data_IF_308518837607
#
_entry.id   IF_308518837607
#
_cell.length_a   1.000
_cell.length_b   1.000
_cell.length_c   1.000
_cell.angle_alpha   90.00
_cell.angle_beta   90.00
_cell.angle_gamma   90.00
#
_symmetry.space_group_name_H-M   'P 1'
#
loop_
_entity.id
_entity.type
_entity.pdbx_description
1 polymer ?
#
# COMPACT_ATOMS: atom_id res chain seq x y z
N UNK A 1 51.90 45.04 5.75
CA UNK A 1 51.47 44.19 4.49
C UNK A 1 51.18 42.69 4.90
N UNK A 2 50.22 42.69 5.29
CA UNK A 2 49.42 41.49 5.54
C UNK A 2 49.20 40.70 4.51
N UNK A 3 49.25 39.82 3.74
CA UNK A 3 49.02 38.80 2.71
C UNK A 3 48.01 37.62 3.56
N UNK A 4 46.35 37.95 3.15
CA UNK A 4 45.44 36.97 3.73
C UNK A 4 45.58 35.99 2.25
N UNK A 5 45.89 34.62 2.26
CA UNK A 5 45.55 33.25 1.92
C UNK A 5 44.18 33.45 2.10
N UNK A 6 43.74 33.44 1.33
CA UNK A 6 41.74 32.83 1.16
C UNK A 6 42.13 31.37 0.45
N UNK A 7 41.86 30.59 1.57
CA UNK A 7 41.62 28.94 1.39
C UNK A 7 40.09 28.63 0.31
N UNK A 8 40.06 28.33 -0.47
CA UNK A 8 39.26 27.98 -1.14
C UNK A 8 38.79 26.18 -1.26
N UNK A 9 37.70 26.14 -0.30
CA UNK A 9 37.60 24.73 -0.23
C UNK A 9 36.47 24.66 -1.40
N UNK A 10 36.57 23.71 -2.37
CA UNK A 10 36.11 23.07 -3.15
C UNK A 10 35.56 21.88 -2.73
N UNK A 11 33.90 22.16 -1.99
CA UNK A 11 33.40 21.06 -1.41
C UNK A 11 33.08 20.03 -3.04
N UNK A 12 33.97 18.86 -2.97
CA UNK A 12 32.95 17.92 -3.88
C UNK A 12 31.93 17.62 -3.91
N UNK A 13 30.70 17.98 -3.98
CA UNK A 13 29.85 17.01 -4.15
C UNK A 13 30.00 15.69 -5.51
N UNK A 14 29.93 14.37 -5.00
CA UNK A 14 29.97 13.24 -5.24
C UNK A 14 28.58 12.88 -5.30
N UNK A 15 27.65 13.63 -6.23
CA UNK A 15 26.53 13.32 -6.67
C UNK A 15 27.12 11.85 -7.55
N UNK A 16 26.50 10.46 -7.28
CA UNK A 16 26.82 9.05 -7.66
C UNK A 16 25.63 9.39 -9.36
N UNK A 17 25.86 9.63 -10.20
CA UNK A 17 25.84 9.70 -11.17
C UNK A 17 24.42 8.08 -11.80
N UNK A 18 23.48 8.11 -11.08
CA UNK A 18 22.99 6.89 -12.09
C UNK A 18 22.83 6.72 -13.52
N UNK A 19 23.20 6.14 -13.98
CA UNK A 19 22.99 5.56 -15.64
C UNK A 19 22.14 6.63 -16.67
N UNK A 20 22.11 7.62 -17.17
CA UNK A 20 20.93 8.17 -17.69
C UNK A 20 20.11 7.40 -18.66
N UNK A 21 20.47 6.07 -19.09
CA UNK A 21 19.70 5.18 -19.84
C UNK A 21 18.87 4.31 -18.65
N UNK A 22 19.49 3.89 -17.82
CA UNK A 22 18.28 3.43 -16.43
C UNK A 22 17.05 4.28 -16.00
N UNK A 23 17.27 5.30 -16.26
CA UNK A 23 16.43 6.39 -15.43
C UNK A 23 15.21 6.16 -16.83
N UNK A 24 15.96 6.23 -17.85
CA UNK A 24 15.08 6.11 -19.53
C UNK A 24 14.33 5.13 -19.45
N UNK A 25 14.58 4.32 -19.14
CA UNK A 25 13.68 2.90 -19.11
C UNK A 25 12.10 2.89 -18.19
N UNK A 26 12.62 3.77 -16.98
CA UNK A 26 12.13 4.05 -15.54
C UNK A 26 10.80 4.77 -16.55
N UNK A 27 11.11 5.74 -17.49
CA UNK A 27 10.35 6.86 -17.51
C UNK A 27 9.63 5.98 -19.08
N UNK A 28 9.98 5.59 -19.25
CA UNK A 28 9.51 4.67 -20.49
C UNK A 28 8.06 3.65 -19.79
N UNK A 29 8.54 3.16 -19.22
CA UNK A 29 7.55 1.99 -18.10
C UNK A 29 6.25 3.03 -17.81
N UNK A 30 6.75 4.25 -16.95
CA UNK A 30 5.83 5.23 -16.47
C UNK A 30 4.81 5.48 -17.54
N UNK A 31 5.09 5.96 -19.26
CA UNK A 31 4.97 7.01 -19.53
C UNK A 31 3.34 5.83 -20.63
N UNK A 32 3.82 4.47 -20.81
CA UNK A 32 3.41 3.82 -21.29
C UNK A 32 2.22 3.00 -20.43
N UNK A 33 2.40 2.87 -19.46
CA UNK A 33 1.05 1.44 -18.49
C UNK A 33 0.19 1.36 -19.11
N UNK A 34 -0.71 2.74 -19.24
CA UNK A 34 -2.29 2.62 -19.78
C UNK A 34 -2.24 1.88 -21.36
N UNK A 35 -1.28 1.40 -21.94
CA UNK A 35 -1.29 0.92 -22.98
C UNK A 35 -1.29 -0.45 -22.55
N UNK A 36 -0.64 -1.22 -21.31
CA UNK A 36 -0.34 -2.55 -21.14
C UNK A 36 -0.87 -2.76 -20.32
N UNK A 37 -1.18 -2.11 -19.48
CA UNK A 37 -2.39 -2.66 -18.45
C UNK A 37 -3.76 -3.00 -18.64
N UNK A 38 -3.60 -4.39 -17.99
CA UNK A 38 -4.84 -5.62 -17.88
C UNK A 38 -6.13 -5.24 -17.50
N UNK A 39 -7.09 -5.28 -18.26
CA UNK A 39 -8.81 -4.63 -18.34
C UNK A 39 -9.05 -5.81 -17.53
N UNK A 40 -10.47 -5.50 -16.60
CA UNK A 40 -10.72 -6.87 -15.87
C UNK A 40 -10.22 -6.69 -14.56
N UNK A 41 -9.06 -5.93 -14.46
CA UNK A 41 -8.45 -5.90 -12.63
C UNK A 41 -8.01 -4.52 -12.27
N UNK A 42 -9.63 -4.08 -12.45
CA UNK A 42 -9.98 -2.31 -11.85
C UNK A 42 -10.03 -2.46 -10.43
N UNK A 43 -10.59 -3.40 -9.54
CA UNK A 43 -10.46 -3.92 -7.96
C UNK A 43 -9.40 -4.27 -7.73
N UNK A 44 -8.62 -3.80 -6.08
CA UNK A 44 -8.14 -4.61 -5.35
C UNK A 44 -8.11 -5.51 -4.96
N UNK A 45 -9.33 -5.99 -4.88
CA UNK A 45 -10.41 -7.50 -4.19
C UNK A 45 -10.45 -8.27 -5.09
N UNK A 46 -9.07 -8.85 -5.92
CA UNK A 46 -9.11 -9.53 -6.94
C UNK A 46 -9.67 -11.14 -6.33
N UNK A 47 -10.18 -12.06 -6.76
CA UNK A 47 -10.32 -13.33 -6.79
C UNK A 47 -9.73 -14.30 -6.86
N UNK A 48 -9.40 -15.36 -6.82
CA UNK A 48 -8.64 -16.12 -7.35
C UNK A 48 -8.72 -16.93 -8.87
N UNK A 49 -10.08 -16.77 -9.19
CA UNK A 49 -10.56 -16.85 -10.48
C UNK A 49 -10.20 -16.40 -11.71
N UNK A 50 -9.90 -14.94 -11.05
CA UNK A 50 -9.32 -13.75 -11.99
C UNK A 50 -8.18 -14.03 -12.78
N UNK A 51 -7.39 -14.35 -11.08
CA UNK A 51 -5.99 -14.66 -11.45
C UNK A 51 -5.71 -15.70 -12.31
N UNK A 52 -6.21 -16.82 -12.30
CA UNK A 52 -6.52 -18.20 -13.49
C UNK A 52 -6.67 -18.23 -14.37
N UNK A 53 -7.91 -16.96 -15.19
CA UNK A 53 -8.39 -16.22 -15.95
C UNK A 53 -7.30 -15.87 -16.62
N UNK A 54 -6.48 -14.62 -16.13
CA UNK A 54 -5.53 -14.33 -16.52
C UNK A 54 -3.74 -14.65 -17.13
N UNK A 55 -3.90 -15.83 -15.88
CA UNK A 55 -2.66 -16.95 -16.21
C UNK A 55 -2.77 -17.87 -17.92
N UNK A 56 -4.00 -18.41 -17.98
CA UNK A 56 -4.34 -18.80 -18.85
C UNK A 56 -4.52 -18.09 -19.93
N UNK A 57 -4.77 -16.82 -20.12
CA UNK A 57 -4.77 -15.50 -21.15
C UNK A 57 -3.15 -15.43 -21.24
N UNK A 58 -2.17 -15.24 -20.46
CA UNK A 58 -1.01 -15.01 -20.60
C UNK A 58 0.24 -16.21 -21.76
N UNK A 59 -0.59 -17.53 -20.99
CA UNK A 59 -0.19 -18.66 -21.81
C UNK A 59 -0.65 -18.72 -23.29
N UNK A 60 -2.51 -19.00 -23.51
CA UNK A 60 -3.12 -18.98 -24.43
C UNK A 60 -2.13 -17.81 -25.82
N UNK A 61 -2.15 -16.85 -25.69
CA UNK A 61 -1.66 -15.47 -26.04
C UNK A 61 0.13 -15.63 -26.53
N UNK A 62 0.99 -16.37 -25.52
CA UNK A 62 2.15 -16.31 -26.13
C UNK A 62 2.65 -17.79 -25.67
N UNK A 63 2.73 -18.95 -25.79
CA UNK A 63 2.63 -19.99 -25.69
C UNK A 63 4.15 -20.44 -25.40
N UNK A 64 4.82 -19.98 -26.22
CA UNK A 64 6.24 -20.13 -26.76
C UNK A 64 7.21 -19.04 -25.75
N UNK A 65 6.29 -17.68 -25.07
CA UNK A 65 7.29 -17.24 -23.99
C UNK A 65 6.98 -17.30 -22.90
N UNK A 66 5.97 -18.11 -22.80
CA UNK A 66 5.77 -18.27 -20.76
C UNK A 66 5.56 -19.62 -20.80
N UNK A 67 5.86 -20.14 -20.01
CA UNK A 67 5.65 -21.31 -19.16
C UNK A 67 4.80 -21.34 -17.96
N UNK A 68 3.84 -21.98 -18.20
CA UNK A 68 2.55 -21.60 -16.86
C UNK A 68 2.26 -23.22 -16.26
N UNK A 69 2.69 -23.28 -14.87
CA UNK A 69 2.63 -24.40 -14.34
C UNK A 69 1.70 -24.53 -12.95
N UNK A 70 1.12 -25.46 -12.81
CA UNK A 70 0.16 -25.73 -11.23
C UNK A 70 1.56 -26.02 -10.57
N UNK A 71 2.14 -25.63 -9.48
CA UNK A 71 3.20 -25.92 -8.72
C UNK A 71 2.82 -26.15 -6.92
N UNK A 72 1.60 -26.04 -6.70
CA UNK A 72 1.18 -27.02 -5.94
C UNK A 72 -0.39 -25.93 -5.39
N UNK A 73 -0.73 -26.37 -4.50
CA UNK A 73 -2.12 -26.41 -3.66
C UNK A 73 -2.70 -25.49 -2.38
N UNK A 74 -3.32 -24.76 -2.09
CA UNK A 74 -3.93 -23.89 -0.85
C UNK A 74 -4.09 -25.06 0.00
N UNK A 75 -4.53 -24.39 1.31
CA UNK A 75 -5.56 -25.66 2.39
C UNK A 75 -6.58 -26.22 1.56
N UNK A 76 -7.46 -25.16 0.79
CA UNK A 76 -8.81 -25.20 0.77
C UNK A 76 -8.69 -25.96 -1.05
N UNK A 77 -7.06 -26.47 -1.72
CA UNK A 77 -6.93 -27.18 -2.51
C UNK A 77 -7.32 -26.34 -3.81
N UNK A 78 -7.20 -24.73 -3.76
CA UNK A 78 -7.19 -23.90 -4.98
C UNK A 78 -5.27 -24.07 -5.73
N UNK A 79 -5.32 -24.20 -6.59
CA UNK A 79 -4.31 -24.27 -7.51
C UNK A 79 -3.58 -22.92 -7.59
N UNK A 80 -2.16 -22.92 -7.17
CA UNK A 80 -1.17 -21.89 -6.55
C UNK A 80 -0.38 -22.27 -8.07
N UNK A 81 -0.51 -21.07 -9.21
CA UNK A 81 0.48 -21.54 -10.03
C UNK A 81 1.60 -20.38 -10.36
N UNK A 82 2.71 -20.76 -11.14
CA UNK A 82 3.93 -20.04 -11.43
C UNK A 82 4.05 -19.71 -12.78
N UNK A 83 4.25 -18.56 -13.33
CA UNK A 83 4.79 -18.14 -14.73
C UNK A 83 5.77 -17.91 -14.79
N UNK A 84 7.11 -18.75 -15.72
CA UNK A 84 8.60 -18.67 -15.96
C UNK A 84 8.75 -18.08 -17.35
N UNK A 85 9.73 -17.04 -17.62
CA UNK A 85 10.08 -16.73 -18.82
C UNK A 85 11.56 -16.47 -18.66
N UNK A 86 12.07 -15.98 -19.91
CA UNK A 86 13.90 -15.27 -19.82
C UNK A 86 14.53 -16.71 -19.88
N UNK A 87 15.94 -16.94 -20.16
CA UNK A 87 16.61 -17.97 -20.27
C UNK A 87 18.37 -17.59 -19.66
N UNK A 88 18.31 -16.38 -19.07
CA UNK A 88 19.58 -16.16 -18.39
C UNK A 88 20.01 -16.96 -17.06
N UNK A 89 20.91 -16.98 -16.67
CA UNK A 89 21.77 -17.97 -15.64
C UNK A 89 21.30 -17.01 -14.21
N UNK A 90 20.49 -16.09 -13.78
CA UNK A 90 20.33 -15.39 -12.79
C UNK A 90 18.87 -15.35 -12.41
N UNK A 91 18.59 -16.43 -11.30
CA UNK A 91 17.08 -16.94 -11.32
C UNK A 91 16.92 -15.81 -10.47
N UNK A 92 15.66 -15.15 -10.88
CA UNK A 92 14.49 -14.36 -9.71
C UNK A 92 13.40 -15.15 -9.41
N UNK A 93 13.09 -14.71 -8.22
CA UNK A 93 11.72 -15.17 -7.74
C UNK A 93 10.62 -14.12 -7.33
N UNK A 94 9.71 -13.84 -7.68
CA UNK A 94 8.40 -12.95 -7.46
C UNK A 94 7.64 -12.89 -6.79
N UNK A 95 6.68 -12.97 -5.85
CA UNK A 95 5.96 -13.77 -5.30
C UNK A 95 4.81 -12.16 -4.82
N UNK A 96 3.55 -12.39 -4.83
CA UNK A 96 2.46 -11.16 -4.49
C UNK A 96 1.09 -12.23 -3.59
N UNK A 97 0.75 -11.31 -3.38
CA UNK A 97 -0.84 -11.95 -2.44
C UNK A 97 -0.21 -13.27 -1.57
N UNK A 98 0.85 -13.16 -0.95
CA UNK A 98 1.28 -13.68 0.54
C UNK A 98 0.42 -13.61 1.64
N UNK A 99 -0.22 -12.51 1.77
CA UNK A 99 -1.70 -11.78 2.23
C UNK A 99 -2.32 -11.66 1.10
N UNK A 100 -3.63 -12.69 1.38
CA UNK A 100 -4.62 -12.82 0.24
C UNK A 100 -5.13 -11.26 0.19
N UNK A 101 -5.28 -10.39 0.58
CA UNK A 101 -6.02 -8.76 0.49
C UNK A 101 -5.06 -7.75 -0.08
N UNK A 102 -3.74 -8.47 -0.25
CA UNK A 102 -2.55 -7.21 -0.70
C UNK A 102 -2.38 -7.88 -2.20
N UNK A 103 -3.38 -7.33 -3.14
CA UNK A 103 -3.29 -7.45 -4.54
C UNK A 103 -2.63 -6.15 -5.57
N UNK A 104 -2.06 -5.45 -5.04
CA UNK A 104 -1.75 -4.45 -5.82
C UNK A 104 -0.25 -4.91 -6.58
N UNK A 105 0.15 -5.60 -6.67
CA UNK A 105 2.22 -6.12 -6.80
C UNK A 105 0.93 -7.28 -8.20
N UNK A 106 0.05 -7.58 -7.61
CA UNK A 106 -0.40 -9.05 -8.82
C UNK A 106 -1.33 -8.26 -10.47
N UNK A 107 -1.61 -6.95 -9.90
CA UNK A 107 -2.36 -6.54 -10.94
C UNK A 107 -1.12 -5.97 -11.31
N UNK A 108 -0.27 -5.19 -10.87
CA UNK A 108 1.04 -5.04 -11.91
C UNK A 108 1.84 -5.82 -12.48
N UNK A 109 2.11 -7.00 -11.66
CA UNK A 109 2.61 -7.86 -12.41
C UNK A 109 2.32 -8.41 -13.61
N UNK A 110 0.75 -8.52 -13.68
CA UNK A 110 0.21 -8.62 -15.18
C UNK A 110 0.32 -8.18 -15.85
N UNK A 111 0.44 -6.82 -15.62
CA UNK A 111 0.71 -5.52 -17.03
C UNK A 111 2.18 -5.40 -17.27
N UNK A 112 2.61 -5.86 -16.82
CA UNK A 112 4.16 -5.85 -17.03
C UNK A 112 4.50 -7.41 -17.74
N UNK A 113 3.65 -8.39 -17.51
CA UNK A 113 3.61 -9.71 -18.21
C UNK A 113 3.38 -9.09 -19.67
N UNK A 114 2.54 -8.94 -19.34
CA UNK A 114 1.48 -8.27 -21.22
C UNK A 114 2.47 -6.81 -21.75
N UNK A 115 3.52 -6.27 -21.34
CA UNK A 115 4.61 -5.30 -21.35
C UNK A 115 5.83 -6.23 -22.04
N UNK A 116 6.01 -7.26 -21.41
CA UNK A 116 7.21 -8.13 -21.90
C UNK A 116 6.70 -9.08 -22.94
N UNK A 117 5.82 -9.68 -22.79
CA UNK A 117 5.32 -10.15 -24.33
C UNK A 117 5.30 -9.34 -25.58
N UNK A 118 4.92 -7.85 -25.56
CA UNK A 118 4.38 -7.45 -26.40
C UNK A 118 5.83 -6.77 -26.99
N UNK A 119 7.38 -6.67 -26.08
CA UNK A 119 8.08 -5.77 -25.73
C UNK A 119 9.64 -6.67 -26.20
N UNK A 120 9.48 -8.32 -26.47
CA UNK A 120 10.90 -9.06 -26.86
C UNK A 120 12.00 -8.25 -27.28
N UNK A 121 11.91 -7.29 -28.48
CA UNK A 121 12.47 -7.29 -29.28
C UNK A 121 13.60 -5.76 -28.84
N UNK A 122 12.99 -5.08 -28.26
CA UNK A 122 13.28 -3.68 -27.16
C UNK A 122 14.81 -4.41 -26.30
N UNK A 123 15.99 -3.45 -26.50
CA UNK A 123 17.18 -3.89 -26.38
C UNK A 123 17.04 -4.25 -24.38
N UNK A 124 15.92 -3.24 -23.90
CA UNK A 124 16.15 -3.74 -22.65
C UNK A 124 15.39 -4.43 -22.33
N UNK A 125 14.20 -5.04 -22.89
CA UNK A 125 13.61 -6.18 -22.63
C UNK A 125 14.45 -7.22 -23.23
N UNK A 126 14.88 -7.83 -24.03
CA UNK A 126 16.04 -8.47 -25.09
C UNK A 126 17.01 -8.92 -23.90
N UNK A 127 17.58 -8.09 -23.20
CA UNK A 127 18.79 -8.14 -21.94
C UNK A 127 17.92 -9.00 -20.68
N UNK A 128 16.44 -8.40 -20.28
CA UNK A 128 16.14 -8.68 -19.26
C UNK A 128 16.19 -10.34 -19.79
N UNK A 129 15.43 -10.68 -20.39
CA UNK A 129 15.83 -12.45 -20.98
C UNK A 129 16.91 -13.00 -21.37
N UNK A 130 17.59 -12.16 -21.52
CA UNK A 130 19.02 -13.17 -22.14
C UNK A 130 19.98 -13.39 -20.80
N UNK A 131 19.72 -12.54 -19.87
CA UNK A 131 20.40 -12.53 -18.50
C UNK A 131 19.70 -13.00 -17.07
N UNK A 132 18.57 -13.16 -17.53
CA UNK A 132 17.10 -13.37 -16.35
C UNK A 132 16.28 -14.94 -16.32
N UNK A 133 17.21 -15.40 -15.86
CA UNK A 133 15.48 -16.47 -15.22
C UNK A 133 14.47 -16.31 -14.42
N UNK A 134 13.08 -15.85 -14.99
CA UNK A 134 12.23 -14.76 -13.87
C UNK A 134 11.12 -16.23 -13.74
N UNK A 135 10.71 -16.28 -12.04
CA UNK A 135 9.91 -16.75 -12.05
C UNK A 135 8.40 -16.16 -10.97
N UNK A 136 7.51 -16.00 -11.47
CA UNK A 136 6.26 -15.11 -10.86
C UNK A 136 5.52 -15.93 -10.40
N UNK A 137 5.04 -16.16 -9.01
CA UNK A 137 4.11 -16.49 -8.40
C UNK A 137 2.73 -15.23 -8.23
N UNK A 138 1.99 -15.17 -8.54
CA UNK A 138 0.68 -13.44 -8.47
C UNK A 138 0.20 -14.12 -7.66
N UNK A 139 -0.03 -15.09 -7.22
CA UNK A 139 -1.07 -15.06 -6.03
C UNK A 139 -0.89 -16.32 -5.08
N UNK A 140 -0.21 -15.91 -3.91
CA UNK A 140 0.57 -17.63 -2.92
C UNK A 140 -0.30 -17.60 -2.42
N UNK A 141 -1.60 -17.00 -1.56
CA UNK A 141 -2.56 -17.44 -0.61
C UNK A 141 -3.96 -17.08 -1.23
N UNK A 142 -4.51 -18.40 -2.29
CA UNK A 142 -6.17 -18.13 -2.85
C UNK A 142 -6.95 -17.79 -2.02
N UNK A 143 -7.01 -19.21 -0.61
CA UNK A 143 -7.76 -18.95 0.03
C UNK A 143 -8.25 -17.73 0.81
N UNK A 144 -6.67 -16.96 1.17
CA UNK A 144 -7.01 -15.51 1.94
C UNK A 144 -7.70 -14.56 0.90
N UNK A 145 -7.24 -14.66 -0.37
CA UNK A 145 -7.85 -13.93 -1.55
C UNK A 145 -9.21 -13.88 -1.27
N UNK A 146 -9.77 -15.18 -1.34
CA UNK A 146 -11.19 -15.16 -1.78
C UNK A 146 -12.23 -14.37 -0.65
N UNK A 147 -11.89 -14.51 0.94
CA UNK A 147 -12.00 -13.69 1.85
C UNK A 147 -11.94 -12.35 1.61
N UNK A 148 -10.50 -12.14 1.12
CA UNK A 148 -10.36 -10.62 0.75
C UNK A 148 -9.22 -10.37 2.45
N UNK A 149 -8.74 -11.42 3.07
CA UNK A 149 -7.91 -11.13 4.12
C UNK A 149 -6.62 -11.65 4.35
N UNK A 150 -5.91 -11.30 5.88
CA UNK A 150 -4.62 -11.62 5.31
C UNK A 150 -4.01 -13.15 5.46
N UNK A 151 -4.53 -13.23 6.26
CA UNK A 151 -4.28 -14.79 6.61
C UNK A 151 -5.21 -16.25 5.77
N UNK A 152 -4.73 -17.45 5.86
CA UNK A 152 -5.11 -18.28 5.03
C UNK A 152 -6.44 -18.80 5.62
N UNK A 153 -6.78 -20.12 5.12
CA UNK A 153 -8.04 -20.94 5.27
C UNK A 153 -7.84 -21.19 6.87
N UNK A 154 -6.79 -21.32 7.56
CA UNK A 154 -6.75 -21.84 9.04
C UNK A 154 -6.47 -20.60 10.33
N UNK A 155 -6.56 -19.47 9.63
CA UNK A 155 -6.15 -18.48 10.11
C UNK A 155 -4.36 -18.18 10.74
N UNK A 156 -3.50 -18.81 9.93
CA UNK A 156 -1.99 -18.20 9.29
C UNK A 156 -1.91 -17.38 8.75
N UNK A 157 -1.05 -16.44 9.31
CA UNK A 157 0.08 -15.42 8.09
C UNK A 157 1.14 -16.40 7.89
N UNK A 158 0.90 -15.84 6.47
CA UNK A 158 2.19 -16.94 5.96
C UNK A 158 3.35 -16.41 6.04
N UNK A 159 3.71 -14.99 6.61
CA UNK A 159 4.40 -14.06 6.53
C UNK A 159 5.07 -14.91 8.02
N UNK A 160 4.45 -15.53 8.78
CA UNK A 160 4.91 -16.00 10.29
C UNK A 160 5.35 -17.61 10.04
N UNK A 161 5.18 -18.12 9.16
CA UNK A 161 5.58 -19.50 8.92
C UNK A 161 6.18 -20.12 8.37
N UNK A 162 7.62 -19.50 8.65
CA UNK A 162 8.88 -19.44 7.41
C UNK A 162 10.12 -20.71 8.53
N UNK A 163 9.87 -20.51 9.68
CA UNK A 163 10.26 -21.56 10.66
C UNK A 163 9.67 -23.17 10.42
N UNK A 164 8.51 -23.17 10.99
CA UNK A 164 7.59 -24.64 11.05
C UNK A 164 7.07 -24.84 9.33
N UNK A 165 6.96 -23.89 8.95
CA UNK A 165 6.18 -24.39 7.33
C UNK A 165 4.89 -25.37 7.49
N UNK A 166 3.44 -25.06 8.22
CA UNK A 166 2.91 -25.71 8.47
C UNK A 166 2.01 -25.79 7.61
N UNK A 167 1.65 -24.28 6.78
CA UNK A 167 0.94 -24.49 5.48
C UNK A 167 1.50 -24.67 4.29
N UNK A 168 0.84 -25.51 3.44
CA UNK A 168 1.29 -25.90 2.10
C UNK A 168 1.79 -24.45 1.52
N UNK A 169 1.13 -23.80 1.31
CA UNK A 169 1.68 -22.35 0.51
C UNK A 169 3.06 -21.76 1.17
N UNK A 170 3.67 -21.79 2.63
CA UNK A 170 4.89 -21.64 3.37
C UNK A 170 5.51 -22.89 2.52
N UNK A 171 5.15 -23.81 2.47
CA UNK A 171 6.45 -25.32 1.92
C UNK A 171 6.67 -25.28 0.81
N UNK A 172 5.38 -25.16 -0.11
CA UNK A 172 5.27 -24.28 -1.67
C UNK A 172 6.41 -23.56 -1.78
N UNK A 173 6.04 -22.15 -0.93
CA UNK A 173 7.63 -20.98 -1.84
C UNK A 173 8.96 -21.44 -1.00
N UNK A 174 9.30 -22.23 0.33
CA UNK A 174 10.78 -22.51 0.55
C UNK A 174 11.21 -23.32 -0.51
N UNK A 175 10.00 -24.75 -1.19
CA UNK A 175 10.23 -25.22 -2.23
C UNK A 175 10.88 -25.13 -3.57
N UNK A 176 10.07 -24.18 -4.11
CA UNK A 176 10.31 -23.17 -5.21
C UNK A 176 11.72 -22.58 -4.96
N UNK A 177 11.73 -21.67 -3.78
CA UNK A 177 13.04 -21.21 -3.44
C UNK A 177 14.11 -21.78 -3.57
N UNK A 178 14.10 -23.06 -3.08
CA UNK A 178 15.77 -23.78 -3.06
C UNK A 178 15.93 -24.65 -3.89
N UNK A 179 14.73 -25.12 -5.07
CA UNK A 179 15.16 -25.96 -6.13
C UNK A 179 15.14 -24.69 -7.02
N UNK A 180 15.12 -23.39 -7.10
CA UNK A 180 15.36 -22.17 -8.13
C UNK A 180 16.99 -21.77 -8.08
N UNK A 181 17.00 -22.09 -6.30
CA UNK A 181 18.41 -21.47 -5.52
C UNK A 181 18.56 -20.04 -6.08
N UNK A 182 17.37 -19.24 -5.66
CA UNK A 182 16.85 -18.12 -6.70
C UNK A 182 18.03 -17.10 -6.14
N UNK A 183 18.66 -16.23 -6.87
CA UNK A 183 19.90 -15.35 -6.70
C UNK A 183 18.99 -13.45 -6.20
N UNK A 184 17.81 -13.27 -6.79
CA UNK A 184 17.05 -12.48 -6.08
C UNK A 184 15.83 -12.95 -5.94
N UNK A 185 15.04 -12.15 -5.08
CA UNK A 185 13.67 -12.44 -4.60
C UNK A 185 13.02 -11.37 -4.20
N UNK A 186 11.48 -10.99 -4.76
CA UNK A 186 10.91 -9.88 -4.35
C UNK A 186 9.52 -9.79 -3.48
N UNK A 187 9.44 -9.74 -2.46
CA UNK A 187 8.51 -10.05 -1.58
C UNK A 187 7.52 -8.58 -1.75
N UNK A 188 6.37 -9.01 -2.05
CA UNK A 188 5.41 -7.97 -2.86
C UNK A 188 4.46 -7.74 -1.80
N UNK A 189 4.03 -6.83 -1.28
CA UNK A 189 2.94 -6.71 -0.02
C UNK A 189 2.28 -5.05 0.09
N UNK A 190 1.33 -5.14 0.29
CA UNK A 190 0.58 -3.88 0.35
C UNK A 190 0.72 -3.50 2.36
N UNK A 191 0.76 -2.53 2.58
CA UNK A 191 0.82 -1.74 3.62
C UNK A 191 -0.71 -1.01 3.89
N UNK A 192 -0.71 -0.85 5.20
CA UNK A 192 -2.09 0.55 5.58
C UNK A 192 -1.86 1.65 5.13
N UNK A 193 -2.62 2.01 4.80
CA UNK A 193 -2.89 3.56 3.99
C UNK A 193 -2.49 4.39 5.10
N UNK A 194 -2.50 4.10 6.33
CA UNK A 194 -2.17 5.41 7.83
C UNK A 194 -0.47 4.80 7.59
N UNK A 195 0.01 4.28 7.17
CA UNK A 195 1.74 5.13 6.93
C UNK A 195 1.82 6.01 6.11
N UNK A 196 3.11 6.72 7.23
CA UNK A 196 3.33 8.23 6.70
C UNK A 196 5.45 8.25 6.80
N UNK A 197 5.36 9.07 6.33
CA UNK A 197 7.43 9.05 6.03
C UNK A 197 7.37 10.02 7.38
N UNK A 198 8.17 9.29 7.82
CA UNK A 198 8.78 9.84 9.15
C UNK A 198 7.84 10.82 9.68
N UNK A 199 8.07 11.93 10.34
CA UNK A 199 7.21 12.77 10.96
C UNK A 199 6.74 14.12 10.09
N UNK A 200 6.13 13.18 9.37
CA UNK A 200 5.32 14.12 8.32
C UNK A 200 3.98 14.09 8.01
N UNK A 201 3.31 14.64 7.46
CA UNK A 201 1.94 14.25 6.93
C UNK A 201 2.28 13.69 5.45
N UNK A 202 2.97 13.31 4.82
CA UNK A 202 2.66 12.67 3.57
C UNK A 202 2.91 11.28 3.67
N UNK A 203 1.91 10.56 2.83
CA UNK A 203 2.07 9.26 3.02
C UNK A 203 3.02 8.49 2.71
N UNK A 204 3.25 7.19 3.22
CA UNK A 204 4.56 6.39 2.50
C UNK A 204 3.39 5.41 1.31
N UNK A 205 3.35 5.97 0.65
CA UNK A 205 3.18 5.34 -1.12
C UNK A 205 3.80 3.84 -1.43
N UNK A 206 5.35 4.21 -1.00
CA UNK A 206 6.08 2.94 -1.15
C UNK A 206 6.68 3.01 -0.13
N UNK A 207 6.83 1.80 0.29
CA UNK A 207 7.88 1.25 1.38
C UNK A 207 8.94 0.39 0.80
N UNK A 208 9.72 0.21 1.39
CA UNK A 208 11.20 -0.52 0.82
C UNK A 208 11.83 -1.64 2.11
N UNK A 209 12.24 -2.42 2.26
CA UNK A 209 12.90 -3.23 3.27
C UNK A 209 14.13 -3.73 2.35
N UNK A 210 15.44 -3.96 2.58
CA UNK A 210 16.31 -4.85 2.35
C UNK A 210 16.44 -5.61 4.02
N UNK A 211 15.71 -6.82 3.89
CA UNK A 211 15.69 -7.37 5.22
C UNK A 211 17.04 -7.93 6.24
N UNK A 212 16.48 -7.69 7.16
CA UNK A 212 18.02 -8.52 8.37
C UNK A 212 17.42 -10.14 7.91
N UNK A 213 18.90 -10.78 8.27
CA UNK A 213 19.41 -12.01 8.11
C UNK A 213 19.50 -12.59 9.67
N UNK A 214 19.90 -11.44 10.93
CA UNK A 214 19.71 -11.72 12.03
C UNK A 214 19.64 -10.73 12.91
N UNK A 215 19.58 -11.02 14.32
CA UNK A 215 19.38 -9.98 15.36
C UNK A 215 20.06 -8.71 15.47
N UNK A 216 22.03 -8.95 14.89
CA UNK A 216 22.50 -8.00 14.73
C UNK A 216 22.49 -7.10 13.48
N UNK A 217 21.31 -7.49 12.64
CA UNK A 217 21.19 -7.08 11.48
C UNK A 217 22.59 -6.84 10.40
N UNK A 218 23.25 -7.40 10.52
CA UNK A 218 24.14 -7.57 9.45
C UNK A 218 24.36 -7.27 7.82
N UNK A 219 25.77 -6.55 7.59
CA UNK A 219 25.32 -6.04 6.48
C UNK A 219 26.47 -6.94 5.69
N UNK A 220 25.77 -8.25 4.86
CA UNK A 220 26.68 -9.21 3.82
C UNK A 220 26.72 -8.43 2.52
N UNK A 221 27.19 -9.03 1.63
CA UNK A 221 27.34 -9.03 0.31
C UNK A 221 25.96 -8.87 -0.63
N UNK A 222 24.97 -9.92 -0.15
CA UNK A 222 23.58 -9.83 -0.65
C UNK A 222 22.39 -8.93 -0.15
N UNK A 223 22.54 -8.59 1.31
CA UNK A 223 22.25 -7.83 1.46
C UNK A 223 22.20 -6.28 0.98
N UNK A 224 23.67 -6.21 0.91
CA UNK A 224 24.22 -4.79 0.30
C UNK A 224 23.88 -4.56 -0.88
N UNK A 225 23.68 -5.47 -1.62
CA UNK A 225 23.13 -5.29 -3.18
C UNK A 225 21.77 -5.13 -3.04
N UNK A 226 20.64 -5.98 -2.29
CA UNK A 226 19.80 -5.48 -2.04
C UNK A 226 19.30 -4.39 -1.62
N UNK A 227 20.27 -3.62 -1.06
CA UNK A 227 19.97 -2.20 -0.38
C UNK A 227 20.59 -1.33 -1.63
N UNK A 228 21.89 -1.56 -2.13
CA UNK A 228 21.64 -0.47 -3.60
C UNK A 228 20.75 -0.91 -4.37
N UNK A 229 19.98 -2.02 -5.07
CA UNK A 229 18.96 -1.84 -5.82
C UNK A 229 17.91 -1.25 -4.78
N UNK A 230 17.50 -1.26 -3.86
CA UNK A 230 16.51 -0.14 -3.12
C UNK A 230 16.70 0.99 -3.25
N UNK A 231 18.28 1.75 -3.21
CA UNK A 231 18.49 3.04 -3.41
C UNK A 231 18.23 3.28 -4.77
N UNK A 232 18.56 2.68 -5.85
CA UNK A 232 18.15 3.12 -6.87
C UNK A 232 16.69 3.09 -7.72
N UNK A 233 15.75 2.11 -6.69
CA UNK A 233 14.24 2.27 -6.76
C UNK A 233 14.25 3.50 -6.34
N UNK A 234 14.58 3.89 -5.18
CA UNK A 234 14.41 5.25 -4.15
C UNK A 234 13.91 6.01 -5.23
N UNK A 235 15.35 6.28 -6.20
CA UNK A 235 15.71 7.53 -6.92
C UNK A 235 14.47 7.52 -8.03
N UNK A 236 14.26 6.42 -8.82
CA UNK A 236 12.97 6.75 -9.40
C UNK A 236 11.75 6.57 -8.63
N UNK A 237 11.45 6.67 -7.46
CA UNK A 237 9.88 6.97 -7.00
C UNK A 237 10.38 8.66 -6.96
N UNK A 238 11.43 8.99 -6.67
CA UNK A 238 11.68 10.69 -6.07
C UNK A 238 11.31 11.22 -7.23
N UNK A 239 10.99 10.81 -8.66
CA UNK A 239 10.96 11.01 -9.88
C UNK A 239 9.41 11.43 -10.13
N UNK A 240 8.57 10.67 -9.18
CA UNK A 240 7.13 10.32 -9.48
C UNK A 240 6.48 10.68 -8.29
N UNK A 241 7.11 10.47 -6.62
CA UNK A 241 5.67 10.65 -5.91
C UNK A 241 7.34 11.35 -4.84
N UNK A 242 8.08 12.57 -5.09
CA UNK A 242 8.84 13.01 -4.59
C UNK A 242 8.81 13.22 -2.50
N UNK A 243 8.94 12.57 -2.09
CA UNK A 243 9.01 12.73 -0.56
C UNK A 243 7.92 11.67 0.11
N UNK A 244 7.14 10.38 -1.03
CA UNK A 244 6.17 9.87 -0.59
C UNK A 244 6.57 8.36 -0.12
N UNK A 245 8.11 7.85 -0.77
CA UNK A 245 9.31 6.54 -0.36
C UNK A 245 9.29 6.81 1.53
N UNK A 246 9.20 5.79 2.35
CA UNK A 246 9.38 5.25 3.41
C UNK A 246 10.54 3.98 3.37
N UNK A 247 10.94 3.57 4.38
CA UNK A 247 11.80 2.48 4.50
C UNK A 247 10.94 2.00 6.20
N UNK A 248 10.71 0.69 5.87
CA UNK A 248 10.19 -0.26 7.18
C UNK A 248 11.58 -0.12 7.82
N UNK A 249 11.60 -0.46 9.45
CA UNK A 249 11.94 -1.35 10.22
C UNK A 249 12.61 -2.18 10.02
N UNK A 250 14.36 -2.50 9.69
CA UNK A 250 15.04 -3.49 9.78
C UNK A 250 14.55 -4.48 11.00
N UNK A 251 13.93 -4.94 11.41
CA UNK A 251 13.95 -6.02 12.81
C UNK A 251 13.74 -6.99 12.34
N UNK A 252 14.71 -7.75 12.61
CA UNK A 252 15.01 -9.25 12.81
C UNK A 252 13.43 -9.71 12.79
N UNK A 253 12.52 -10.74 11.70
CA UNK A 253 11.80 -11.69 12.63
C UNK A 253 11.74 -12.82 12.23
N UNK A 254 12.41 -13.63 13.20
CA UNK A 254 12.75 -15.22 12.57
C UNK A 254 11.71 -15.88 12.38
N UNK A 255 10.25 -15.42 11.93
CA UNK A 255 9.32 -16.36 11.50
C UNK A 255 9.11 -16.11 10.16
N UNK A 256 9.39 -14.46 9.71
CA UNK A 256 8.96 -14.40 8.56
C UNK A 256 9.83 -13.87 7.06
N UNK A 257 9.14 -14.59 6.03
CA UNK A 257 9.56 -15.29 4.76
C UNK A 257 10.55 -13.89 4.58
N UNK A 258 10.73 -13.02 4.50
CA UNK A 258 11.46 -12.07 3.87
C UNK A 258 13.01 -12.56 4.46
N UNK A 259 12.87 -12.45 5.78
CA UNK A 259 13.90 -12.63 6.77
C UNK A 259 14.67 -14.12 6.54
N UNK A 260 13.94 -14.93 6.49
CA UNK A 260 14.44 -16.07 6.10
C UNK A 260 15.01 -16.24 4.98
N UNK A 261 14.72 -16.08 3.52
CA UNK A 261 15.15 -16.06 2.32
C UNK A 261 16.14 -15.47 2.35
N UNK A 262 16.47 -14.14 2.88
CA UNK A 262 17.59 -13.59 2.86
C UNK A 262 18.30 -14.28 3.79
N UNK A 263 17.82 -14.93 4.77
CA UNK A 263 18.53 -15.55 5.55
C UNK A 263 19.93 -16.78 4.59
N UNK A 264 18.63 -17.63 3.95
CA UNK A 264 18.85 -18.88 2.74
C UNK A 264 19.77 -18.51 2.12
N UNK A 265 20.28 -16.88 2.21
CA UNK A 265 21.27 -16.53 0.51
C UNK A 265 20.54 -16.15 -0.79
N UNK A 266 19.38 -15.51 -0.98
CA UNK A 266 18.71 -14.63 -1.84
C UNK A 266 18.62 -13.83 -1.37
N UNK A 267 19.19 -12.30 -2.38
CA UNK A 267 19.18 -10.85 -2.11
C UNK A 267 17.60 -10.60 -2.41
N UNK A 268 16.97 -10.08 -1.04
CA UNK A 268 15.78 -10.13 -0.75
C UNK A 268 15.27 -8.44 -1.06
N UNK A 269 13.96 -8.05 -1.41
CA UNK A 269 13.42 -6.78 -2.00
C UNK A 269 12.33 -7.02 -1.85
N UNK A 270 12.20 -6.13 -0.28
CA UNK A 270 10.27 -6.08 -0.22
C UNK A 270 10.04 -4.60 -0.38
N UNK A 271 8.80 -5.05 -1.48
CA UNK A 271 8.07 -3.64 -1.72
C UNK A 271 6.71 -3.65 -0.79
N UNK A 272 6.40 -2.76 -0.01
CA UNK A 272 5.19 -2.28 0.51
C UNK A 272 4.47 -1.19 -0.43
N UNK A 273 3.24 -1.46 -0.63
CA UNK A 273 2.86 -0.65 -1.58
C UNK A 273 1.23 0.35 -0.59
N UNK A 274 1.58 1.45 -0.03
CA UNK A 274 0.64 2.36 0.84
C UNK A 274 -0.30 2.93 0.30
N UNK A 275 -1.11 3.90 0.52
CA UNK A 275 -2.18 4.65 0.56
C UNK A 275 -1.71 5.88 -0.82
N UNK A 276 -2.40 6.29 -1.21
CA UNK A 276 -2.53 7.19 -1.93
C UNK A 276 -3.58 8.35 -1.82
N UNK A 277 -3.56 9.46 -1.76
CA UNK A 277 -4.88 10.59 -1.42
C UNK A 277 -6.08 10.59 -2.72
N UNK A 278 -6.70 9.96 -2.47
CA UNK A 278 -8.40 9.68 -3.45
C UNK A 278 -8.09 8.16 -4.44
N UNK A 279 -7.10 7.17 -3.81
CA UNK A 279 -6.64 5.97 -4.79
C UNK A 279 -6.76 4.92 -3.98
N UNK A 280 -8.46 4.52 -3.38
CA UNK A 280 -9.01 3.05 -2.65
C UNK A 280 -8.27 2.42 -3.21
N UNK A 281 -8.33 2.59 -4.19
CA UNK A 281 -8.54 1.25 -5.33
C UNK A 281 -6.56 0.96 -5.46
N UNK A 282 -5.68 1.75 -5.28
CA UNK A 282 -4.69 1.57 -5.12
C UNK A 282 -3.86 1.33 -7.11
N UNK A 283 -4.27 2.38 -7.38
CA UNK A 283 -4.24 2.22 -9.31
C UNK A 283 -2.76 3.24 -9.44
N UNK A 284 -2.52 4.16 -8.74
CA UNK A 284 -0.88 4.64 -8.43
C UNK A 284 -0.12 3.82 -7.78
N UNK A 285 0.05 2.89 -7.01
CA UNK A 285 0.11 1.76 -6.22
C UNK A 285 0.59 0.76 -7.74
N UNK A 286 -0.35 0.28 -8.33
CA UNK A 286 -0.34 -0.75 -9.40
C UNK A 286 0.60 -0.01 -10.52
N UNK A 287 0.32 1.14 -10.85
CA UNK A 287 1.69 1.75 -11.77
C UNK A 287 3.28 1.88 -11.41
N UNK A 288 3.45 2.47 -10.00
CA UNK A 288 4.34 2.15 -9.60
C UNK A 288 5.27 1.26 -9.47
N UNK A 289 4.65 -0.22 -9.44
CA UNK A 289 4.97 -1.29 -8.90
C UNK A 289 5.44 -1.69 -10.05
N UNK A 290 4.66 -1.76 -11.28
CA UNK A 290 4.81 -1.93 -12.46
C UNK A 290 6.46 -1.45 -13.34
N UNK A 291 6.70 -0.38 -12.84
CA UNK A 291 7.74 0.63 -12.92
C UNK A 291 8.72 -0.26 -12.38
N UNK A 292 8.75 0.15 -10.83
CA UNK A 292 9.58 -0.42 -10.36
C UNK A 292 10.10 -1.76 -10.38
N UNK A 293 9.62 -2.75 -10.65
CA UNK A 293 9.89 -4.04 -10.75
C UNK A 293 10.31 -4.31 -11.98
N UNK A 294 10.03 -3.84 -13.03
CA UNK A 294 10.59 -3.98 -14.55
C UNK A 294 11.57 -2.95 -14.95
N UNK A 295 12.32 -2.01 -13.63
CA UNK A 295 13.28 -1.03 -13.49
C UNK A 295 14.66 -2.32 -12.72
N UNK A 296 13.63 -3.20 -11.77
CA UNK A 296 14.74 -3.49 -10.90
C UNK A 296 15.13 -5.19 -11.84
N UNK A 297 14.30 -5.70 -12.38
CA UNK A 297 14.74 -6.61 -13.66
C UNK A 297 15.61 -6.41 -14.79
N UNK A 298 15.72 -4.97 -15.21
CA UNK A 298 16.41 -4.44 -16.23
C UNK A 298 17.55 -3.78 -15.44
N UNK A 299 17.53 -3.38 -14.29
CA UNK A 299 18.87 -3.42 -13.65
C UNK A 299 19.88 -4.40 -12.93
N UNK A 300 18.84 -5.31 -12.69
CA UNK A 300 19.80 -6.55 -12.47
C UNK A 300 20.24 -7.03 -13.47
N UNK A 301 19.76 -6.82 -15.06
CA UNK A 301 20.56 -7.78 -15.78
C UNK A 301 21.32 -6.72 -16.58
N UNK A 302 21.44 -5.39 -16.08
CA UNK A 302 22.47 -4.71 -16.46
C UNK A 302 23.83 -4.36 -15.63
N UNK A 303 23.53 -5.27 -14.42
CA UNK A 303 24.37 -4.80 -13.14
C UNK A 303 24.59 -3.63 -12.87
N UNK A 304 23.45 -2.30 -13.11
CA UNK A 304 23.46 -0.86 -13.23
C UNK A 304 23.25 -0.43 -11.50
N UNK A 305 22.48 -0.88 -10.93
CA UNK A 305 22.50 -1.10 -9.37
C UNK A 305 23.82 -0.84 -8.36
N UNK A 306 24.72 -1.52 -8.97
CA UNK A 306 25.94 -1.62 -8.00
C UNK A 306 26.84 -0.27 -8.22
N UNK A 307 26.36 0.71 -8.88
CA UNK A 307 27.08 1.73 -8.93
C UNK A 307 26.27 2.58 -8.20
N UNK A 308 25.26 2.26 -7.40
CA UNK A 308 24.40 3.52 -6.20
C UNK A 308 25.28 2.75 -4.99
N UNK A 309 25.47 4.25 -4.38
CA UNK A 309 26.06 3.97 -2.65
C UNK A 309 24.76 3.19 -1.91
N UNK A 310 24.93 2.14 -1.06
CA UNK A 310 24.40 1.51 0.03
C UNK A 310 23.94 3.12 0.72
N UNK A 311 24.32 3.61 0.98
CA UNK A 311 23.77 5.08 1.38
C UNK A 311 22.09 5.87 1.33
N UNK A 312 22.15 5.23 -0.31
CA UNK A 312 21.28 5.72 -0.77
C UNK A 312 19.70 5.23 -0.08
N UNK A 313 19.90 3.98 0.05
CA UNK A 313 19.14 3.44 0.93
C UNK A 313 18.90 3.38 2.57
N UNK A 314 20.00 3.96 3.03
CA UNK A 314 19.85 3.97 4.59
C UNK A 314 19.02 5.84 4.54
N UNK A 315 19.51 6.75 3.51
CA UNK A 315 19.02 7.93 3.59
C UNK A 315 17.28 8.17 3.47
N UNK A 316 16.83 6.55 3.21
CA UNK A 316 15.39 6.59 2.75
C UNK A 316 14.76 6.84 4.13
N UNK A 317 13.93 7.97 4.43
CA UNK A 317 13.32 8.43 5.65
C UNK A 317 12.12 7.20 6.30
N UNK A 318 12.20 6.66 7.72
CA UNK A 318 11.80 5.23 7.90
C UNK A 318 10.11 5.97 8.13
N UNK A 319 9.13 4.83 7.67
CA UNK A 319 8.17 4.81 7.68
C UNK A 319 7.16 5.06 9.17
N UNK A 320 6.76 5.73 9.50
CA UNK A 320 5.71 5.48 10.62
C UNK A 320 3.79 5.50 10.76
N UNK A 321 3.24 4.44 11.42
CA UNK A 321 1.96 5.13 11.38
C UNK A 321 1.09 5.92 11.88
N UNK A 322 1.34 7.08 11.50
CA UNK A 322 0.35 8.05 12.20
C UNK A 322 -0.34 9.03 11.51
N UNK A 323 -1.12 8.29 10.42
CA UNK A 323 -2.08 9.42 9.07
C UNK A 323 -3.62 9.12 9.99
N UNK A 324 -4.82 9.60 9.81
CA UNK A 324 -5.73 9.09 10.04
C UNK A 324 -6.37 10.17 8.53
N UNK A 325 -7.65 9.07 8.62
CA UNK A 325 -8.90 9.66 7.31
C UNK A 325 -8.78 10.89 7.62
N UNK A 326 -9.73 11.35 8.76
CA UNK A 326 -9.88 12.91 9.07
C UNK A 326 -9.32 12.95 10.81
N UNK A 327 -8.30 14.05 11.18
CA UNK A 327 -8.02 14.39 12.11
C UNK A 327 -9.19 16.25 12.45
N UNK A 328 -9.49 15.85 13.68
CA UNK A 328 -10.08 17.37 13.83
C UNK A 328 -9.69 17.64 15.19
N UNK A 329 -8.83 19.10 15.21
CA UNK A 329 -7.68 19.81 16.24
C UNK A 329 -8.79 20.17 16.72
N UNK A 330 -8.25 19.92 18.35
CA UNK A 330 -8.75 20.83 19.53
C UNK A 330 -10.36 21.33 19.91
N UNK A 331 -10.90 20.46 19.56
CA UNK A 331 -12.58 20.43 19.65
C UNK A 331 -12.68 20.56 21.22
N UNK A 332 -13.95 21.39 21.46
CA UNK A 332 -14.23 21.51 22.77
C UNK A 332 -15.23 20.17 22.97
N UNK A 333 -15.39 19.37 23.91
CA UNK A 333 -16.08 18.13 23.81
C UNK A 333 -17.12 18.49 25.79
N UNK A 334 -18.35 18.74 25.93
CA UNK A 334 -18.99 18.31 26.79
C UNK A 334 -19.31 17.31 27.44
N UNK A 335 -18.31 16.78 28.87
CA UNK A 335 -18.15 15.81 29.51
C UNK A 335 -19.04 15.58 31.23
N UNK A 336 -20.13 15.47 31.66
CA UNK A 336 -20.52 15.54 32.57
C UNK A 336 -20.59 17.24 33.10
N UNK A 337 -20.94 17.66 32.59
CA UNK A 337 -21.21 19.18 32.50
C UNK A 337 -19.73 19.90 32.74
N UNK A 338 -18.05 19.30 32.07
CA UNK A 338 -17.11 19.85 32.19
C UNK A 338 -16.51 20.07 30.66
N UNK A 339 -15.82 20.82 30.11
CA UNK A 339 -15.31 20.94 28.92
C UNK A 339 -14.30 20.64 29.10
N UNK A 340 -13.90 19.77 27.90
CA UNK A 340 -12.46 19.16 27.06
C UNK A 340 -11.63 19.48 25.95
N UNK A 341 -11.18 20.13 25.86
CA UNK A 341 -10.61 20.49 24.41
C UNK A 341 -9.21 19.16 24.44
N UNK A 342 -9.80 18.75 23.03
CA UNK A 342 -9.11 17.71 22.25
C UNK A 342 -9.24 17.42 21.27
N UNK A 343 -8.12 16.45 20.17
CA UNK A 343 -8.05 16.01 19.05
C UNK A 343 -8.85 14.69 18.86
N UNK A 344 -9.45 14.61 17.34
CA UNK A 344 -10.36 13.26 17.36
C UNK A 344 -9.68 12.93 16.24
N UNK A 345 -8.79 11.78 16.26
CA UNK A 345 -8.53 10.69 14.59
C UNK A 345 -9.65 9.76 14.46
N UNK A 346 -10.00 9.99 13.01
CA UNK A 346 -11.54 9.30 12.36
C UNK A 346 -10.54 8.37 11.30
N UNK A 347 -10.64 6.57 11.10
CA UNK A 347 -10.70 6.23 9.82
C UNK A 347 -11.73 5.77 9.65
N UNK A 348 -11.84 5.52 8.13
CA UNK A 348 -12.31 4.61 7.52
C UNK A 348 -12.28 3.33 7.50
N UNK A 349 -13.02 2.64 7.73
CA UNK A 349 -13.28 0.76 7.56
C UNK A 349 -13.85 0.05 6.29
N UNK A 350 -13.43 -0.52 5.59
CA UNK A 350 -14.28 -1.32 4.49
C UNK A 350 -14.80 -2.35 4.67
N UNK A 351 -16.05 -2.68 4.44
CA UNK A 351 -16.89 -3.92 4.16
C UNK A 351 -17.04 -4.27 3.57
N UNK A 352 -17.43 -5.48 3.07
CA UNK A 352 -17.78 -5.87 1.77
C UNK A 352 -19.18 -5.51 1.62
N UNK A 353 -19.58 -4.83 0.45
CA UNK A 353 -21.13 -4.66 -0.13
C UNK A 353 -21.79 -5.80 0.04
N UNK A 354 -23.48 -5.77 0.72
CA UNK A 354 -24.16 -6.60 0.85
C UNK A 354 -24.31 -7.09 -0.46
N UNK A 355 -24.73 -6.28 -1.84
CA UNK A 355 -24.50 -6.86 -2.73
C UNK A 355 -23.32 -7.74 -3.55
N UNK A 356 -22.26 -7.64 -3.13
CA UNK A 356 -20.93 -8.22 -2.99
C UNK A 356 -20.14 -8.01 -4.71
N UNK A 357 -21.09 -6.60 -4.52
CA UNK A 357 -19.85 -5.65 -5.58
C UNK A 357 -19.44 -4.67 -4.80
N UNK A 358 -18.00 -4.72 -4.89
CA UNK A 358 -17.30 -3.81 -3.79
C UNK A 358 -17.39 -3.67 -2.94
N UNK A 359 -17.30 -2.68 -2.04
CA UNK A 359 -17.39 -2.47 -0.70
C UNK A 359 -18.16 -0.97 0.06
N UNK A 360 -18.48 -1.05 1.52
CA UNK A 360 -18.95 0.07 1.87
C UNK A 360 -18.02 0.47 3.00
N UNK A 361 -18.02 1.88 3.16
CA UNK A 361 -16.95 2.74 4.23
C UNK A 361 -18.26 3.03 5.57
N UNK A 362 -16.97 2.23 6.42
CA UNK A 362 -17.80 3.32 7.85
C UNK A 362 -17.05 3.89 8.37
N UNK A 363 -17.15 5.14 9.30
CA UNK A 363 -16.35 5.91 9.90
C UNK A 363 -16.28 5.33 11.32
N UNK A 364 -15.28 5.59 11.77
CA UNK A 364 -14.74 5.19 13.26
C UNK A 364 -14.33 6.53 14.15
N UNK A 365 -14.08 6.94 15.54
CA UNK A 365 -13.13 7.66 16.20
C UNK A 365 -12.33 6.53 16.31
N UNK A 366 -11.20 6.63 16.12
CA UNK A 366 -10.19 5.48 16.46
C UNK A 366 -8.99 5.88 17.69
N UNK A 367 -8.95 7.38 17.74
CA UNK A 367 -8.15 7.73 18.89
C UNK A 367 -8.64 9.24 19.06
N UNK A 368 -8.26 9.40 20.16
CA UNK A 368 -8.64 11.11 20.70
C UNK A 368 -8.15 11.35 22.36
N UNK A 369 -7.76 12.56 22.18
CA UNK A 369 -6.56 13.24 23.15
C UNK A 369 -5.93 14.46 22.47
N UNK A 370 -4.62 14.08 22.98
CA UNK A 370 -3.44 14.71 22.56
C UNK A 370 -3.03 14.12 21.21
N UNK A 371 -3.07 14.25 19.70
CA UNK A 371 -2.47 13.73 18.60
C UNK A 371 -1.49 14.33 18.00
N UNK A 372 -0.95 15.79 18.66
CA UNK A 372 -0.38 16.76 18.18
C UNK A 372 1.09 15.95 17.22
N UNK A 373 1.12 14.56 17.12
CA UNK A 373 2.49 14.35 16.40
C UNK A 373 1.50 13.20 15.14
N UNK A 374 0.41 13.14 15.35
CA UNK A 374 -0.29 13.18 14.02
C UNK A 374 -0.93 13.40 12.94
N UNK A 375 -1.48 13.17 11.68
CA UNK A 375 -1.46 13.76 11.00
C UNK A 375 -2.78 13.46 9.93
N UNK A 376 -3.97 13.91 9.50
CA UNK A 376 -4.78 13.60 8.83
C UNK A 376 -4.60 13.51 7.31
N UNK A 377 -5.25 12.86 6.68
CA UNK A 377 -5.47 13.09 5.29
C UNK A 377 -6.49 14.48 4.80
N UNK A 378 -6.87 14.26 5.92
CA UNK A 378 -7.75 15.88 5.90
C UNK A 378 -7.78 16.06 6.99
N UNK A 379 -7.57 17.14 7.64
CA UNK A 379 -7.29 18.31 8.67
C UNK A 379 -8.69 18.92 9.35
N UNK A 380 -9.77 19.17 10.20
CA UNK A 380 -10.52 19.93 10.52
C UNK A 380 -10.08 21.12 11.59
N UNK A 381 -9.77 22.22 11.86
CA UNK A 381 -9.81 22.97 12.99
C UNK A 381 -11.19 23.09 13.74
N UNK A 382 -11.43 22.39 15.07
CA UNK A 382 -11.90 22.59 15.33
C UNK A 382 -11.76 23.35 16.79
N UNK A 383 -10.49 24.26 17.13
CA UNK A 383 -10.59 25.03 18.14
C UNK A 383 -11.41 25.96 18.42
N UNK A 384 -12.10 26.40 17.67
CA UNK A 384 -13.58 27.66 17.86
C UNK A 384 -14.92 26.83 18.57
N UNK A 385 -15.29 25.31 18.42
CA UNK A 385 -16.34 24.64 18.03
C UNK A 385 -16.35 23.46 19.40
N UNK A 386 -17.44 23.68 19.47
CA UNK A 386 -18.45 22.36 20.52
C UNK A 386 -18.51 21.31 19.71
N UNK A 387 -18.19 20.26 20.10
CA UNK A 387 -19.05 18.58 19.36
C UNK A 387 -20.55 18.45 19.91
N UNK A 388 -21.50 18.20 19.26
CA UNK A 388 -22.65 18.08 19.56
C UNK A 388 -23.09 16.84 18.83
N UNK A 389 -23.53 16.04 19.63
CA UNK A 389 -24.03 14.77 19.32
C UNK A 389 -25.49 15.21 18.60
N UNK A 390 -25.54 14.74 17.36
CA UNK A 390 -26.77 14.29 16.07
C UNK A 390 -27.96 14.37 16.54
N UNK A 391 -28.95 15.29 16.75
CA UNK A 391 -29.97 14.51 16.86
C UNK A 391 -30.90 13.40 15.91
N UNK A 392 -31.78 12.50 16.13
CA UNK A 392 -32.37 11.27 15.80
C UNK A 392 -33.39 12.09 14.57
N UNK A 393 -33.27 11.68 13.19
CA UNK A 393 -34.23 12.09 12.42
C UNK A 393 -35.28 10.93 11.29
N UNK A 394 -36.80 10.85 12.01
CA UNK A 394 -37.27 9.68 11.34
C UNK A 394 -38.23 9.47 9.94
N UNK A 395 -38.15 10.57 9.18
CA UNK A 395 -38.67 11.11 8.24
C UNK A 395 -37.88 10.96 7.28
N UNK A 396 -38.99 10.85 5.80
CA UNK A 396 -37.63 10.74 4.79
C UNK A 396 -37.15 11.82 4.44
N UNK A 397 -36.03 12.15 3.94
CA UNK A 397 -34.95 13.29 3.35
C UNK A 397 -35.56 13.34 1.92
N UNK A 398 -36.18 14.35 1.62
CA UNK A 398 -36.71 14.66 -0.04
C UNK A 398 -36.06 15.13 -1.09
N UNK A 399 -34.94 16.15 -0.37
CA UNK A 399 -34.31 17.04 -0.99
C UNK A 399 -32.72 17.56 -0.41
N UNK A 400 -31.75 17.97 -1.31
CA UNK A 400 -30.89 18.87 -0.84
C UNK A 400 -30.98 19.51 0.41
N UNK A 401 -31.96 20.67 0.36
CA UNK A 401 -32.29 21.86 0.62
C UNK A 401 -32.76 21.39 2.36
N UNK A 402 -33.61 20.64 2.03
CA UNK A 402 -33.80 19.85 3.24
C UNK A 402 -33.23 19.18 4.05
N UNK A 403 -32.29 18.56 3.48
CA UNK A 403 -30.70 17.96 4.07
C UNK A 403 -30.17 18.83 4.93
N UNK A 404 -29.57 19.60 4.06
CA UNK A 404 -28.91 20.99 4.87
C UNK A 404 -29.72 21.82 5.76
N UNK A 405 -30.61 21.86 5.88
CA UNK A 405 -31.99 22.22 7.17
C UNK A 405 -31.94 21.65 8.18
N UNK A 406 -31.77 20.34 8.25
CA UNK A 406 -32.26 19.12 9.25
C UNK A 406 -30.72 19.32 9.81
N UNK A 407 -28.96 19.31 8.77
CA UNK A 407 -28.06 19.02 9.88
C UNK A 407 -27.85 21.12 10.11
N UNK A 408 -28.17 22.26 10.01
CA UNK A 408 -28.36 23.22 10.76
C UNK A 408 -29.25 23.02 12.03
N UNK A 409 -30.31 22.39 11.98
CA UNK A 409 -31.24 22.20 13.58
C UNK A 409 -30.40 21.24 13.97
N UNK A 410 -29.60 20.46 13.98
CA UNK A 410 -28.74 19.51 14.53
C UNK A 410 -29.37 17.90 14.27
N UNK A 411 -30.05 17.63 13.50
CA UNK A 411 -30.11 16.42 12.98
C UNK A 411 -28.60 16.08 12.00
N UNK A 412 -28.53 14.55 12.20
CA UNK A 412 -27.70 13.94 11.58
C UNK A 412 -27.70 12.48 11.49
N UNK A 413 -28.39 11.81 12.64
CA UNK A 413 -28.78 10.03 12.03
C UNK A 413 -30.02 9.93 11.55
N UNK A 414 -30.26 8.55 11.89
CA UNK A 414 -31.77 8.37 11.18
C UNK A 414 -31.65 6.52 11.82
N UNK A 415 -33.02 6.65 12.55
CA UNK A 415 -33.86 5.30 12.76
C UNK A 415 -34.20 4.33 11.34
N UNK A 416 -34.09 4.99 10.17
CA UNK A 416 -34.70 4.18 8.97
C UNK A 416 -33.14 3.66 7.96
N UNK A 417 -33.18 2.54 7.69
CA UNK A 417 -32.08 2.22 6.66
C UNK A 417 -32.65 2.80 5.48
N UNK A 418 -32.32 4.18 4.85
CA UNK A 418 -32.13 4.67 3.97
C UNK A 418 -31.24 4.59 2.97
N UNK A 419 -31.07 4.39 1.71
CA UNK A 419 -30.49 4.30 0.57
C UNK A 419 -30.82 5.18 -0.32
N UNK A 420 -30.99 6.65 -0.27
CA UNK A 420 -31.33 7.71 -0.88
C UNK A 420 -29.77 8.43 -0.96
N UNK A 421 -29.78 9.62 -1.37
CA UNK A 421 -29.07 10.23 -2.57
C UNK A 421 -28.80 11.12 -1.00
N UNK A 422 -29.94 11.53 -0.34
CA UNK A 422 -29.75 12.54 1.08
C UNK A 422 -30.18 11.70 2.01
N UNK A 423 -29.31 10.85 3.04
CA UNK A 423 -29.56 10.45 4.24
C UNK A 423 -28.60 10.37 5.30
N UNK A 424 -29.05 10.49 6.63
CA UNK A 424 -28.36 10.33 7.46
C UNK A 424 -28.14 8.71 7.98
N UNK A 425 -26.51 8.29 8.80
CA UNK A 425 -26.27 7.35 8.97
C UNK A 425 -27.19 6.80 9.69
N UNK A 426 -27.48 5.50 9.46
CA UNK A 426 -28.09 4.22 10.65
C UNK A 426 -28.23 4.33 12.10
N UNK A 427 -28.76 4.54 12.85
CA UNK A 427 -28.41 3.54 14.30
C UNK A 427 -30.07 3.52 14.53
N UNK A 428 -29.71 2.23 15.74
CA UNK A 428 -30.98 1.68 16.65
C UNK A 428 -31.55 3.09 17.24
N UNK A 429 -30.44 3.41 18.16
CA UNK A 429 -30.74 4.35 19.62
C UNK A 429 -31.74 5.53 18.63
N UNK A 430 -32.41 5.75 19.64
CA UNK A 430 -33.64 7.06 19.76
C UNK A 430 -32.85 8.24 20.22
N UNK A 431 -31.81 8.10 21.04
CA UNK A 431 -31.02 8.93 22.02
C UNK A 431 -29.74 8.92 21.86
N UNK A 432 -28.85 9.17 20.52
CA UNK A 432 -27.04 8.90 20.57
C UNK A 432 -26.44 9.62 21.52
N UNK A 433 -25.47 9.15 22.43
CA UNK A 433 -24.88 9.50 22.97
C UNK A 433 -23.40 9.25 22.36
N UNK A 434 -22.57 10.73 23.10
CA UNK A 434 -21.49 10.81 22.55
C UNK A 434 -20.34 9.38 21.97
N UNK A 435 -20.47 7.89 23.08
CA UNK A 435 -19.98 7.28 22.26
C UNK A 435 -20.28 6.28 21.10
N UNK A 436 -22.00 6.77 20.63
CA UNK A 436 -22.60 6.59 19.53
C UNK A 436 -21.95 7.06 18.55
N UNK A 437 -21.75 8.52 18.85
CA UNK A 437 -21.21 9.53 17.51
C UNK A 437 -19.59 9.27 17.44
N UNK A 438 -19.32 8.36 18.45
CA UNK A 438 -17.34 8.39 17.74
C UNK A 438 -17.53 6.88 17.44
N UNK A 439 -18.40 5.72 17.58
CA UNK A 439 -18.45 4.52 16.86
C UNK A 439 -18.81 4.92 15.56
N UNK A 440 -19.51 6.17 15.30
CA UNK A 440 -20.14 6.17 13.48
C UNK A 440 -19.57 7.33 12.97
N UNK A 441 -18.75 7.79 13.66
CA UNK A 441 -17.61 9.36 12.83
C UNK A 441 -18.73 9.91 12.72
N UNK A 442 -19.61 10.23 13.43
CA UNK A 442 -20.77 11.24 13.00
C UNK A 442 -21.05 12.47 14.42
N UNK A 443 -20.81 13.08 13.80
CA UNK A 443 -20.88 14.57 14.59
C UNK A 443 -21.09 15.86 14.04
N UNK A 444 -21.88 16.66 14.82
CA UNK A 444 -21.60 18.23 14.14
C UNK A 444 -20.59 18.89 15.31
N UNK A 445 -19.93 20.33 14.52
CA UNK A 445 -19.31 21.14 15.17
C UNK A 445 -19.91 22.40 15.39
N UNK A 446 -20.49 22.92 16.27
CA UNK A 446 -20.86 23.99 16.54
C UNK A 446 -20.10 25.48 16.91
N UNK A 447 -19.93 26.19 16.53
CA UNK A 447 -19.25 27.99 16.68
C UNK A 447 -20.42 28.56 16.80
N UNK A 448 -19.93 29.42 17.88
CA UNK A 448 -21.29 30.80 18.34
C UNK A 448 -22.61 30.17 18.22
N UNK A 449 -22.97 29.21 18.67
CA UNK A 449 -24.66 28.85 18.62
C UNK A 449 -25.03 28.42 17.61
N UNK A 450 -24.31 27.99 16.39
CA UNK A 450 -24.30 27.71 15.05
C UNK A 450 -23.79 26.46 14.71
N UNK A 451 -24.39 25.63 13.82
CA UNK A 451 -23.58 24.16 13.58
C UNK A 451 -23.11 24.76 12.35
N UNK A 452 -21.34 25.24 12.40
CA UNK A 452 -20.94 25.34 10.97
C UNK A 452 -20.57 24.48 10.32
N UNK A 453 -20.18 23.04 10.87
CA UNK A 453 -19.82 22.10 9.94
C UNK A 453 -20.57 20.79 10.39
N UNK A 454 -21.03 19.70 9.51
CA UNK A 454 -21.18 18.00 9.96
C UNK A 454 -20.20 17.15 9.60
N UNK A 455 -20.05 16.65 10.61
CA UNK A 455 -18.93 15.32 10.19
C UNK A 455 -19.87 13.66 9.74
N UNK A 456 -20.85 13.20 9.03
CA UNK A 456 -21.75 12.12 8.43
C UNK A 456 -20.18 10.89 8.00
N UNK A 457 -20.03 10.07 9.04
CA UNK A 457 -19.68 8.92 8.26
C UNK A 457 -18.16 9.28 8.10
N UNK A 458 -17.74 10.27 8.96
CA UNK A 458 -16.28 10.81 8.38
C UNK A 458 -15.96 11.73 7.26
N UNK A 459 -17.58 11.67 6.57
CA UNK A 459 -17.24 12.72 5.53
C UNK A 459 -17.92 14.42 5.78
N UNK A 460 -16.95 15.54 5.91
CA UNK A 460 -17.34 16.78 6.01
C UNK A 460 -18.36 17.07 5.03
N UNK A 461 -18.87 18.11 5.68
CA UNK A 461 -20.18 19.11 5.16
C UNK A 461 -20.39 20.04 5.67
N UNK A 462 -19.77 21.42 5.10
CA UNK A 462 -19.61 22.52 5.74
C UNK A 462 -20.67 23.09 5.56
N UNK A 463 -21.20 24.07 6.09
CA UNK A 463 -22.39 24.76 6.42
C UNK A 463 -22.49 26.23 6.66
N UNK A 464 -21.09 26.47 6.74
CA UNK A 464 -21.49 28.10 6.65
C UNK A 464 -19.74 28.29 6.16
N UNK A 465 -19.76 29.47 5.26
CA UNK A 465 -18.46 29.22 4.83
C UNK A 465 -17.89 30.28 6.25
N UNK A 466 -16.71 29.69 6.30
CA UNK A 466 -15.86 30.21 6.99
C UNK A 466 -15.41 31.73 6.60
#
# INVERSE_FOLDING_TARGET
MYIQRIALIISVIITSVVNAQDLGFAQKLYSNHEQYKVNGLESRRIKHNEVLINNDRVKAENPDFYSVQTVGRSIEGRQIQMISFGKGSTDVLLWSQMHGNESTATRALFDLLNYFSLNQQSNEVSRILSELSIHVIPMLNPDGAEQFQRENALGIDLNRDALRLVSPEAQLLKRIRDSLNADYGFNLHDQSRYYNVSQTPKQASISFLATAYNYEKEMNEKRRDAAQLIGYLHQINEMYIPGHTGRYNDDFEPRAFGDNIQLWGTRLILIETGGFLGDREKNAGRKLNYVLIGSALESIASNSFESVSESAYWNIPENDRNLFDLKVEGVTVEYNGVHYTLDLGINLEEAEATDKIGYSLSANVVDRGDLSTYFGYTTVDGSSSVLVVPKVYTKKIRSEKQFLELLSEGFGFSTKKNNGRFSFPYIEEKNPSLETAYRKGTFLLQSNGVISTAVLNGKIIQLIDN
#
